data_IF_800089240826
#
_entry.id   IF_800089240826
#
_cell.length_a   1.000
_cell.length_b   1.000
_cell.length_c   1.000
_cell.angle_alpha   90.00
_cell.angle_beta   90.00
_cell.angle_gamma   90.00
#
_symmetry.space_group_name_H-M   'P 1'
#
loop_
_entity.id
_entity.type
_entity.pdbx_description
1 polymer ?
#
# COMPACT_ATOMS: atom_id res chain seq x y z
N UNK A 1 24.57 32.60 20.77
CA UNK A 1 24.18 31.12 21.31
C UNK A 1 23.12 30.63 21.86
N UNK A 2 22.31 31.30 22.69
CA UNK A 2 20.86 30.88 23.08
C UNK A 2 20.09 30.43 22.39
N UNK A 3 19.78 30.98 20.75
CA UNK A 3 19.47 30.92 19.98
C UNK A 3 19.84 29.20 19.40
N UNK A 4 20.76 28.68 19.31
CA UNK A 4 21.42 27.79 18.53
C UNK A 4 20.98 26.42 20.01
N UNK A 5 21.48 27.12 20.95
CA UNK A 5 21.37 25.87 22.44
C UNK A 5 19.86 25.58 22.61
N UNK A 6 18.97 26.63 22.02
CA UNK A 6 17.05 25.89 22.31
C UNK A 6 16.98 24.91 21.05
N UNK A 7 17.32 24.77 20.48
CA UNK A 7 17.01 24.47 18.80
C UNK A 7 17.76 22.80 18.61
N UNK A 8 18.58 22.51 19.56
CA UNK A 8 19.81 21.85 19.08
C UNK A 8 18.93 20.66 19.93
N UNK A 9 18.71 19.37 19.70
CA UNK A 9 18.61 18.37 20.47
C UNK A 9 19.45 17.97 22.07
N UNK A 10 18.63 18.05 23.03
CA UNK A 10 19.11 17.39 23.90
C UNK A 10 20.62 17.08 24.55
N UNK A 11 20.50 16.25 23.79
CA UNK A 11 22.19 14.96 23.94
C UNK A 11 22.82 15.59 23.63
N UNK A 12 22.72 16.76 22.25
CA UNK A 12 23.90 17.65 21.50
C UNK A 12 23.83 18.88 22.29
N UNK A 13 22.74 19.44 23.21
CA UNK A 13 23.30 20.41 24.46
C UNK A 13 23.93 19.72 25.25
N UNK A 14 24.21 18.82 25.61
CA UNK A 14 25.06 17.93 26.63
C UNK A 14 26.22 17.77 26.25
N UNK A 15 26.63 17.43 25.07
CA UNK A 15 28.00 17.09 24.34
C UNK A 15 28.70 18.07 24.57
N UNK A 16 28.10 19.80 23.61
CA UNK A 16 29.00 20.73 23.62
C UNK A 16 28.44 21.72 24.83
N UNK A 17 27.84 21.21 26.16
CA UNK A 17 27.68 22.26 27.43
C UNK A 17 28.98 23.28 27.52
N UNK A 18 29.99 23.13 27.24
CA UNK A 18 31.08 23.63 27.57
C UNK A 18 31.81 24.87 26.50
N UNK A 19 31.34 24.66 25.25
CA UNK A 19 31.19 25.61 23.60
C UNK A 19 30.29 26.57 24.47
N UNK A 20 31.07 27.65 24.62
CA UNK A 20 30.52 29.56 24.96
C UNK A 20 30.80 29.92 23.75
N UNK A 21 31.32 29.84 22.45
CA UNK A 21 31.67 30.85 21.37
C UNK A 21 30.15 30.39 20.58
N UNK A 22 29.32 31.09 20.10
CA UNK A 22 28.32 30.64 19.40
C UNK A 22 28.96 30.01 17.59
N UNK A 23 29.97 30.31 17.41
CA UNK A 23 30.25 30.12 15.92
C UNK A 23 31.52 29.03 15.71
N UNK A 24 32.08 28.40 16.71
CA UNK A 24 32.40 27.43 17.61
C UNK A 24 31.55 26.34 17.42
N UNK A 25 30.45 26.44 18.19
CA UNK A 25 29.15 25.51 18.51
C UNK A 25 28.24 25.29 16.93
N UNK A 26 28.27 26.40 15.97
CA UNK A 26 27.57 25.85 14.68
C UNK A 26 28.96 25.51 14.03
N UNK A 27 30.12 25.68 14.11
CA UNK A 27 31.19 24.70 13.32
C UNK A 27 31.14 23.24 13.44
N UNK A 28 31.27 22.75 14.97
CA UNK A 28 31.40 21.68 15.28
C UNK A 28 29.99 20.97 15.10
N UNK A 29 28.94 21.84 15.12
CA UNK A 29 27.89 21.17 15.06
C UNK A 29 27.66 20.55 13.28
N UNK A 30 28.06 21.48 12.68
CA UNK A 30 27.72 21.87 10.89
C UNK A 30 28.72 20.09 10.55
N UNK A 31 30.01 19.96 11.21
CA UNK A 31 31.07 19.43 11.01
C UNK A 31 30.41 17.84 11.48
N UNK A 32 29.37 17.49 12.71
CA UNK A 32 28.99 16.52 12.55
C UNK A 32 28.35 15.93 12.05
N UNK A 33 27.11 17.10 11.20
CA UNK A 33 25.88 17.11 10.42
C UNK A 33 26.56 16.71 9.26
N UNK A 34 27.84 17.35 8.40
CA UNK A 34 28.59 16.54 6.94
C UNK A 34 28.52 15.44 7.64
N UNK A 35 29.61 14.72 9.14
CA UNK A 35 29.94 13.21 8.57
C UNK A 35 28.56 12.34 8.69
N UNK A 36 27.78 13.05 9.40
CA UNK A 36 26.15 11.80 9.52
C UNK A 36 26.13 11.91 7.58
N UNK A 37 26.04 13.05 6.97
CA UNK A 37 25.47 12.84 5.94
C UNK A 37 26.48 11.87 5.18
N UNK A 38 27.84 11.52 4.84
CA UNK A 38 28.89 10.48 5.10
C UNK A 38 28.12 9.25 5.09
N UNK A 39 27.36 8.61 5.82
CA UNK A 39 27.07 7.64 6.18
C UNK A 39 25.95 7.65 5.54
N UNK A 40 24.92 8.49 5.86
CA UNK A 40 23.45 8.30 5.16
C UNK A 40 22.82 7.95 4.05
N UNK A 41 23.62 9.22 3.38
CA UNK A 41 23.74 9.12 1.86
C UNK A 41 23.91 7.90 0.88
N UNK A 42 25.04 7.07 1.32
CA UNK A 42 25.15 5.75 0.62
C UNK A 42 24.02 4.74 1.22
N UNK A 43 23.66 4.28 2.13
CA UNK A 43 22.38 4.05 2.88
C UNK A 43 21.10 4.37 2.15
N UNK A 44 20.78 5.62 2.17
CA UNK A 44 19.55 5.92 1.57
C UNK A 44 19.45 5.89 -0.49
N UNK A 45 20.46 5.64 -0.54
CA UNK A 45 21.02 5.36 -2.22
C UNK A 45 20.25 4.52 -2.48
N UNK A 46 21.12 3.06 -1.74
CA UNK A 46 20.88 1.83 -1.53
C UNK A 46 19.27 1.23 -1.56
N UNK A 47 18.64 1.71 -0.10
CA UNK A 47 17.04 2.14 0.05
C UNK A 47 16.71 2.53 -1.05
N UNK A 48 16.76 3.40 -1.82
CA UNK A 48 16.00 3.97 -2.64
C UNK A 48 16.17 3.06 -3.74
N UNK A 49 17.53 2.51 -4.30
CA UNK A 49 17.23 1.58 -5.59
C UNK A 49 16.79 0.41 -5.43
N UNK A 50 16.47 0.06 -3.96
CA UNK A 50 16.12 -1.31 -3.91
C UNK A 50 14.43 -1.28 -3.41
N UNK A 51 14.10 -0.26 -3.16
CA UNK A 51 12.51 0.25 -3.19
C UNK A 51 11.63 -0.30 -4.35
N UNK A 52 10.61 -1.20 -3.62
CA UNK A 52 10.13 -1.93 -4.48
C UNK A 52 8.05 -2.18 -4.07
N UNK A 53 7.58 -1.50 -4.78
CA UNK A 53 5.79 -1.96 -4.61
C UNK A 53 5.63 -3.20 -3.71
N UNK A 54 5.40 -3.93 -4.26
CA UNK A 54 5.54 -5.67 -3.93
C UNK A 54 5.86 -5.71 -2.70
N UNK A 55 7.13 -4.79 -1.63
CA UNK A 55 7.50 -5.48 -0.42
C UNK A 55 6.42 -4.88 0.54
N UNK A 56 5.42 -4.05 0.49
CA UNK A 56 4.76 -3.30 0.86
C UNK A 56 3.16 -4.21 0.79
N UNK A 57 2.45 -3.78 1.75
CA UNK A 57 1.22 -4.36 2.22
C UNK A 57 -0.03 -3.35 1.79
N UNK A 58 0.04 -1.88 2.04
CA UNK A 58 -0.73 -1.06 1.19
C UNK A 58 0.34 -0.06 0.53
N UNK A 59 -0.67 0.80 -0.28
CA UNK A 59 -0.43 2.05 -0.90
C UNK A 59 0.47 3.01 0.26
N UNK A 60 -0.33 3.06 1.40
CA UNK A 60 0.11 4.20 2.52
C UNK A 60 1.52 3.54 2.81
N UNK A 61 1.37 2.21 3.06
CA UNK A 61 3.27 2.11 3.62
C UNK A 61 4.45 2.27 2.98
N UNK A 62 4.05 2.01 1.60
CA UNK A 62 4.95 1.93 0.18
C UNK A 62 5.63 3.77 0.36
N UNK A 63 4.26 4.73 0.40
CA UNK A 63 4.23 5.74 0.44
C UNK A 63 4.89 6.82 1.71
N UNK A 64 4.89 6.08 2.96
CA UNK A 64 5.79 6.54 4.30
C UNK A 64 7.30 6.08 3.79
N UNK A 65 7.70 4.81 3.09
CA UNK A 65 9.17 4.79 3.22
C UNK A 65 9.74 5.65 1.84
N UNK A 66 8.98 5.48 1.02
CA UNK A 66 9.38 6.66 -0.22
C UNK A 66 10.05 7.83 0.54
N UNK A 67 9.02 8.26 0.88
CA UNK A 67 9.20 9.75 1.61
C UNK A 67 10.68 9.80 2.92
N UNK A 68 10.20 8.68 3.41
CA UNK A 68 11.38 8.33 4.59
C UNK A 68 12.53 8.93 3.83
N UNK A 69 12.72 7.86 2.59
CA UNK A 69 13.99 7.63 1.98
C UNK A 69 14.11 9.32 1.05
N UNK A 70 13.35 9.90 0.41
CA UNK A 70 13.38 11.33 0.09
C UNK A 70 13.78 11.60 0.76
N UNK A 71 13.45 12.14 2.20
CA UNK A 71 14.01 12.96 3.28
C UNK A 71 15.15 13.04 3.57
N UNK A 72 15.75 11.91 3.43
CA UNK A 72 17.17 11.41 3.67
C UNK A 72 18.26 11.82 2.89
N UNK A 73 17.95 11.46 1.51
CA UNK A 73 18.21 12.42 0.40
C UNK A 73 18.49 14.11 0.33
N UNK A 74 17.18 14.62 0.42
CA UNK A 74 16.94 15.72 0.72
C UNK A 74 17.92 16.22 1.27
N UNK A 75 18.11 15.65 2.78
CA UNK A 75 19.12 16.37 4.06
C UNK A 75 20.43 16.14 3.52
N UNK A 76 20.55 15.36 2.68
CA UNK A 76 22.28 15.20 1.97
C UNK A 76 22.41 16.13 1.22
N UNK A 77 21.53 16.56 0.51
CA UNK A 77 21.73 17.80 -0.43
C UNK A 77 21.46 17.33 -1.70
N UNK A 78 20.52 15.74 -1.94
CA UNK A 78 19.96 15.50 -3.64
C UNK A 78 18.63 16.27 -3.35
N UNK A 79 18.88 16.48 -4.95
CA UNK A 79 17.89 16.91 -5.54
C UNK A 79 16.41 15.65 -6.50
N UNK A 80 15.97 15.87 -5.57
CA UNK A 80 14.46 14.91 -5.94
C UNK A 80 13.43 15.60 -6.41
N UNK A 81 13.30 15.46 -7.89
CA UNK A 81 11.86 16.28 -8.61
C UNK A 81 11.15 14.83 -8.91
N UNK A 82 9.59 15.76 -8.41
CA UNK A 82 8.30 15.10 -9.09
C UNK A 82 8.34 13.85 -10.58
N UNK A 83 9.36 14.34 -11.43
CA UNK A 83 9.56 12.94 -12.25
C UNK A 83 10.46 11.85 -11.84
N UNK A 84 11.53 12.54 -10.74
CA UNK A 84 12.07 11.23 -10.07
C UNK A 84 10.96 10.38 -9.42
N UNK A 85 10.05 11.03 -8.79
CA UNK A 85 9.23 10.23 -8.09
C UNK A 85 8.35 9.21 -8.72
N UNK A 86 7.67 10.06 -9.76
CA UNK A 86 7.22 9.43 -10.76
C UNK A 86 7.66 8.31 -11.32
N UNK A 87 8.81 8.41 -12.04
CA UNK A 87 9.17 7.15 -12.54
C UNK A 87 10.08 6.21 -11.69
N UNK A 88 10.29 6.24 -10.83
CA UNK A 88 10.89 5.66 -9.66
C UNK A 88 9.53 4.53 -9.03
N UNK A 89 8.23 5.42 -9.04
CA UNK A 89 6.84 4.78 -8.82
C UNK A 89 6.09 3.75 -10.02
N UNK A 90 6.94 4.32 -11.10
CA UNK A 90 6.14 3.14 -12.08
C UNK A 90 7.29 2.24 -12.61
N UNK A 91 8.36 2.32 -11.77
CA UNK A 91 9.31 1.24 -11.52
C UNK A 91 8.92 0.32 -10.92
N UNK A 92 8.63 0.59 -9.84
CA UNK A 92 8.35 -0.71 -8.62
C UNK A 92 7.15 -1.56 -9.02
N UNK A 93 7.06 -1.30 -10.07
CA UNK A 93 4.99 -2.54 -10.00
C UNK A 93 6.11 -3.57 -10.52
N UNK A 94 5.41 -4.76 -10.07
CA UNK A 94 5.84 -6.02 -10.57
C UNK A 94 5.71 -6.10 -12.19
N UNK A 95 6.09 -6.98 -12.36
CA UNK A 95 6.26 -7.39 -14.08
C UNK A 95 5.04 -7.95 -14.43
N UNK A 96 3.90 -8.83 -13.81
CA UNK A 96 2.96 -9.23 -13.83
C UNK A 96 1.71 -8.40 -13.99
N UNK A 97 1.89 -7.14 -13.64
CA UNK A 97 1.48 -5.74 -13.47
C UNK A 97 1.48 -4.62 -14.71
N UNK A 98 2.43 -5.46 -15.49
CA UNK A 98 3.19 -4.33 -16.30
C UNK A 98 1.72 -3.61 -17.35
N UNK A 99 0.44 -4.41 -17.29
CA UNK A 99 -0.28 -3.61 -17.92
C UNK A 99 -1.32 -2.11 -17.20
N UNK A 100 -0.78 -2.53 -16.10
CA UNK A 100 -1.37 -1.31 -14.97
C UNK A 100 -0.47 -0.17 -15.04
N UNK A 101 0.92 -0.83 -14.96
CA UNK A 101 2.16 0.11 -15.49
C UNK A 101 1.65 1.20 -16.76
N UNK A 102 0.97 0.53 -17.86
CA UNK A 102 1.14 1.72 -18.88
C UNK A 102 -0.14 2.15 -18.92
N UNK A 103 -0.89 1.62 -18.22
CA UNK A 103 -2.18 2.69 -18.03
C UNK A 103 -2.05 4.05 -16.86
N UNK A 104 -1.37 3.34 -16.04
CA UNK A 104 -1.01 4.81 -15.03
C UNK A 104 0.19 5.49 -15.45
N UNK A 105 1.04 5.51 -16.70
CA UNK A 105 1.70 6.26 -17.64
C UNK A 105 1.03 6.49 -18.50
N UNK A 106 0.44 6.11 -19.06
CA UNK A 106 -0.09 7.26 -19.84
C UNK A 106 -1.53 7.79 -20.04
N UNK A 107 -1.77 7.69 -18.42
CA UNK A 107 -2.68 9.37 -17.84
C UNK A 107 -1.85 10.01 -17.73
N UNK A 108 -0.15 9.98 -17.80
CA UNK A 108 0.50 11.38 -17.78
C UNK A 108 0.33 12.37 -16.26
N UNK A 109 0.84 11.44 -15.24
CA UNK A 109 0.57 12.52 -14.32
C UNK A 109 1.78 13.39 -14.20
N UNK A 110 1.33 14.83 -14.09
CA UNK A 110 2.37 15.80 -13.29
C UNK A 110 3.11 15.96 -12.29
N UNK A 111 2.10 15.00 -11.01
CA UNK A 111 2.48 15.23 -10.05
C UNK A 111 2.37 14.11 -9.11
N UNK A 112 3.32 13.83 -8.16
CA UNK A 112 3.39 12.63 -7.46
C UNK A 112 2.12 12.01 -6.86
N UNK A 113 1.75 13.10 -6.03
CA UNK A 113 0.20 13.57 -5.10
C UNK A 113 -0.82 12.88 -5.98
N UNK A 114 -1.03 12.75 -7.13
CA UNK A 114 -2.44 13.10 -8.36
C UNK A 114 -2.04 11.25 -8.53
N UNK A 115 -0.64 10.79 -8.89
CA UNK A 115 -0.41 9.35 -8.82
C UNK A 115 -0.93 8.53 -7.42
N UNK A 116 -0.19 8.94 -6.50
CA UNK A 116 -0.32 7.73 -5.13
C UNK A 116 -1.90 8.29 -4.68
N UNK A 117 -2.46 9.35 -5.03
CA UNK A 117 -4.16 9.64 -4.68
C UNK A 117 -4.74 8.25 -5.33
N UNK A 118 -4.97 8.24 -6.68
CA UNK A 118 -5.50 7.74 -7.37
C UNK A 118 -4.91 6.28 -7.31
N UNK A 119 -4.03 5.51 -6.60
CA UNK A 119 -3.34 4.18 -6.25
C UNK A 119 -3.94 4.26 -5.09
N UNK A 120 -4.29 4.76 -4.78
CA UNK A 120 -5.15 4.78 -2.67
C UNK A 120 -6.67 4.88 -3.30
N UNK A 121 -7.11 5.28 -4.19
CA UNK A 121 -8.01 4.67 -4.55
C UNK A 121 -8.50 3.49 -5.04
N UNK A 122 -7.70 2.94 -6.37
CA UNK A 122 -7.70 1.67 -6.84
C UNK A 122 -7.61 1.12 -6.20
N UNK A 123 -6.60 0.74 -4.76
CA UNK A 123 -6.37 -0.10 -3.27
C UNK A 123 -8.11 -0.57 -2.70
N UNK A 124 -8.62 0.95 -2.61
CA UNK A 124 -9.85 0.46 -1.75
C UNK A 124 -11.38 -0.27 -2.63
N UNK A 125 -11.00 -0.15 -4.28
CA UNK A 125 -11.84 -0.20 -4.75
C UNK A 125 -11.73 -1.76 -5.02
N UNK A 126 -10.04 -2.77 -4.81
CA UNK A 126 -9.81 -3.77 -5.08
C UNK A 126 -10.49 -4.38 -3.56
N UNK A 127 -10.40 -3.82 -2.76
CA UNK A 127 -10.61 -4.79 -1.54
C UNK A 127 -12.15 -4.75 -1.45
N UNK A 128 -12.94 -3.81 -1.69
CA UNK A 128 -14.32 -3.70 -1.45
C UNK A 128 -14.91 -4.93 -2.90
N UNK A 129 -14.70 -5.05 -4.13
CA UNK A 129 -14.80 -5.93 -5.13
C UNK A 129 -14.51 -7.83 -4.15
N UNK A 130 -13.63 -7.72 -3.50
CA UNK A 130 -12.67 -9.06 -2.89
C UNK A 130 -14.41 -8.81 -1.66
N UNK A 131 -14.28 -7.93 -0.93
CA UNK A 131 -15.84 -8.62 -0.06
C UNK A 131 -16.75 -8.55 -0.48
N UNK A 132 -17.27 -7.94 -1.71
CA UNK A 132 -18.70 -8.24 -2.28
C UNK A 132 -18.52 -9.69 -2.87
N UNK A 133 -17.50 -10.18 -3.74
CA UNK A 133 -17.53 -11.76 -3.76
C UNK A 133 -17.63 -12.52 -2.77
N UNK A 134 -17.24 -12.21 -1.45
CA UNK A 134 -17.14 -12.84 0.03
C UNK A 134 -18.56 -13.10 0.36
N UNK A 135 -19.57 -11.70 0.37
CA UNK A 135 -20.81 -11.87 0.10
C UNK A 135 -21.72 -12.38 -0.10
N UNK A 136 -21.54 -12.38 -1.67
CA UNK A 136 -21.88 -13.40 -2.36
C UNK A 136 -22.08 -14.79 -2.71
N UNK A 137 -20.47 -14.76 -2.14
CA UNK A 137 -20.83 -16.86 -1.35
C UNK A 137 -21.74 -17.12 -0.11
N UNK A 138 -22.52 -16.04 0.42
CA UNK A 138 -23.63 -16.95 1.00
C UNK A 138 -24.84 -17.08 0.44
N UNK A 139 -24.77 -18.06 -0.45
CA UNK A 139 -26.00 -18.59 -1.43
C UNK A 139 -27.11 -18.36 -0.20
N UNK A 140 -28.01 -17.86 -1.01
CA UNK A 140 -29.91 -17.61 -0.45
C UNK A 140 -29.74 -19.61 0.06
N UNK A 141 -30.02 -19.70 1.26
CA UNK A 141 -30.56 -20.75 2.05
C UNK A 141 -31.60 -21.87 0.99
N UNK A 142 -30.87 -23.10 0.55
CA UNK A 142 -31.97 -23.65 -0.25
C UNK A 142 -33.63 -23.68 0.32
N UNK A 143 -34.10 -23.34 -0.49
CA UNK A 143 -35.59 -23.07 -0.24
C UNK A 143 -36.42 -23.96 0.33
N UNK A 144 -37.02 -24.40 1.30
CA UNK A 144 -37.35 -25.54 1.90
C UNK A 144 -38.12 -26.29 1.17
N UNK A 145 -37.68 -27.09 0.24
CA UNK A 145 -38.41 -28.09 -0.44
C UNK A 145 -39.77 -28.67 -0.36
N UNK A 146 -41.18 -27.54 -0.29
CA UNK A 146 -42.38 -28.33 0.34
C UNK A 146 -43.14 -29.31 -0.45
N UNK A 147 -42.71 -30.55 -0.33
CA UNK A 147 -43.34 -31.64 -0.75
C UNK A 147 -44.57 -31.69 -0.06
N UNK A 148 -46.07 -31.57 -1.25
CA UNK A 148 -47.02 -31.21 -0.66
C UNK A 148 -47.40 -32.72 -1.25
N UNK A 149 -47.81 -34.30 -0.62
CA UNK A 149 -48.17 -35.27 -1.31
C UNK A 149 -49.13 -35.41 -0.17
N UNK A 150 -50.50 -34.99 -0.85
CA UNK A 150 -51.64 -35.18 -0.58
C UNK A 150 -52.57 -36.91 -0.35
N UNK A 151 -52.79 -37.13 0.35
CA UNK A 151 -53.87 -38.30 1.16
C UNK A 151 -53.82 -39.53 0.39
N UNK A 152 -53.54 -40.26 1.20
CA UNK A 152 -54.15 -41.84 1.05
C UNK A 152 -54.84 -42.14 0.44
N UNK A 153 -55.04 -42.93 -0.28
CA UNK A 153 -55.56 -43.99 -0.06
C UNK A 153 -55.49 -45.76 -0.65
N UNK A 154 -55.65 -46.82 0.45
CA UNK A 154 -55.17 -48.29 0.33
C UNK A 154 -56.61 -48.82 -0.53
N UNK A 155 -55.81 -49.84 -1.23
CA UNK A 155 -57.24 -50.28 -2.00
C UNK A 155 -56.33 -51.53 -2.56
N UNK A 156 -55.78 -52.30 -1.60
CA UNK A 156 -55.30 -53.62 -1.87
C UNK A 156 -56.94 -54.76 -2.64
N UNK A 157 -56.28 -55.57 -3.92
CA UNK A 157 -56.50 -56.47 -4.38
C UNK A 157 -57.80 -56.94 -4.95
N UNK A 158 -57.74 -57.54 -6.38
CA UNK A 158 -58.64 -58.74 -6.46
C UNK A 158 -59.65 -58.62 -7.65
N UNK A 159 -60.08 -58.34 -8.89
CA UNK A 159 -61.36 -59.34 -9.25
C UNK A 159 -60.78 -59.48 -11.03
N UNK A 160 -61.44 -60.91 -11.22
CA UNK A 160 -61.44 -61.43 -12.45
C UNK A 160 -62.46 -60.85 -13.64
N UNK A 161 -62.52 -61.29 -15.21
CA UNK A 161 -63.53 -61.12 -16.05
C UNK A 161 -62.66 -60.49 -16.97
N UNK A 162 -62.26 -61.80 -18.16
CA UNK A 162 -63.56 -62.31 -19.44
C UNK A 162 -63.59 -61.35 -20.39
N UNK A 163 -62.97 -61.61 -21.91
CA UNK A 163 -63.24 -61.50 -23.07
C UNK A 163 -64.07 -61.00 -23.83
N UNK A 164 -63.66 -60.86 -25.10
CA UNK A 164 -63.97 -60.16 -26.03
C UNK A 164 -63.37 -59.21 -26.98
N UNK A 165 -62.83 -58.21 -28.31
CA UNK A 165 -63.21 -59.31 -29.10
C UNK A 165 -63.53 -58.38 -30.33
N UNK A 166 -62.75 -58.40 -31.24
CA UNK A 166 -63.10 -58.60 -32.77
C UNK A 166 -61.79 -57.72 -33.79
#
# INVERSE_FOLDING_TARGET
LIFLRRHIDDGLKYEYLTVENPFELWQNLNDRFEHLKAVVLPNALNDWSQLRFQDFKTVSEYNFMLFKIVSQLKMCGEVITEDMLLEKTYRTFHASNMLLHQQYRLHGFKKYRKLIGSLLIAEQNNELLLQNHESRLTGPAPLPEVNATSSYFVGRGRGCGRERGR
#
